data_IF_210980279257
#
_entry.id   IF_210980279257
#
_cell.length_a   1.000
_cell.length_b   1.000
_cell.length_c   1.000
_cell.angle_alpha   90.00
_cell.angle_beta   90.00
_cell.angle_gamma   90.00
#
_symmetry.space_group_name_H-M   'P 1'
#
loop_
_entity.id
_entity.type
_entity.pdbx_description
1 polymer ?
#
# COMPACT_ATOMS: atom_id res chain seq x y z
N UNK A 1 30.31 22.76 -6.87
CA UNK A 1 29.22 22.80 -5.48
C UNK A 1 28.39 22.06 -6.89
N UNK A 2 28.44 20.57 -7.14
CA UNK A 2 27.33 20.36 -7.84
C UNK A 2 27.01 18.66 -7.46
N UNK A 3 27.68 18.64 -6.08
CA UNK A 3 27.70 16.93 -6.02
C UNK A 3 26.19 16.64 -5.47
N UNK A 4 25.46 17.79 -4.78
CA UNK A 4 24.52 17.63 -3.66
C UNK A 4 23.16 17.25 -4.52
N UNK A 5 23.04 17.96 -5.82
CA UNK A 5 21.66 17.99 -6.34
C UNK A 5 21.48 16.67 -6.63
N UNK A 6 22.34 15.73 -7.63
CA UNK A 6 22.31 14.23 -8.07
C UNK A 6 22.13 13.17 -7.00
N UNK A 7 22.34 13.38 -5.57
CA UNK A 7 22.49 12.25 -4.79
C UNK A 7 20.67 12.41 -4.47
N UNK A 8 20.18 13.67 -4.16
CA UNK A 8 18.93 14.04 -3.52
C UNK A 8 17.57 13.34 -4.63
N UNK A 9 17.94 13.36 -6.29
CA UNK A 9 17.22 13.03 -7.11
C UNK A 9 17.51 11.35 -6.86
N UNK A 10 18.63 10.94 -7.13
CA UNK A 10 19.02 9.15 -7.00
C UNK A 10 18.18 8.75 -5.65
N UNK A 11 18.21 9.57 -4.81
CA UNK A 11 17.89 8.84 -3.09
C UNK A 11 15.85 9.12 -3.30
N UNK A 12 15.20 9.96 -3.90
CA UNK A 12 14.02 10.21 -3.96
C UNK A 12 13.16 9.53 -5.12
N UNK A 13 14.03 8.99 -6.14
CA UNK A 13 13.96 7.60 -7.09
C UNK A 13 13.72 6.35 -6.32
N UNK A 14 15.04 6.23 -5.44
CA UNK A 14 14.75 4.83 -4.90
C UNK A 14 13.17 4.87 -3.85
N UNK A 15 12.92 6.16 -3.09
CA UNK A 15 11.44 6.39 -1.95
C UNK A 15 10.30 6.27 -2.99
N UNK A 16 9.91 6.30 -4.26
CA UNK A 16 8.41 6.14 -5.02
C UNK A 16 8.72 4.75 -5.06
N UNK A 17 9.61 3.82 -5.44
CA UNK A 17 9.56 2.34 -5.66
C UNK A 17 9.19 1.87 -4.19
N UNK A 18 9.79 2.29 -3.12
CA UNK A 18 9.46 1.59 -1.53
C UNK A 18 7.79 1.62 -1.54
N UNK A 19 7.74 2.96 -2.00
CA UNK A 19 6.06 3.16 -1.70
C UNK A 19 5.63 2.84 -2.75
N UNK A 20 5.42 2.37 -3.81
CA UNK A 20 4.57 1.72 -4.66
C UNK A 20 4.56 0.17 -4.11
N UNK A 21 5.68 -0.46 -3.94
CA UNK A 21 6.10 -2.06 -3.36
C UNK A 21 5.20 -2.50 -2.19
N UNK A 22 5.44 -1.25 -1.12
CA UNK A 22 4.72 -1.03 -0.11
C UNK A 22 3.12 -1.16 -0.25
N UNK A 23 2.95 -0.65 -1.10
CA UNK A 23 1.08 -0.28 -1.49
C UNK A 23 0.93 -1.39 -1.67
N UNK A 24 1.36 -1.86 -2.79
CA UNK A 24 1.21 -3.32 -3.95
C UNK A 24 1.29 -4.75 -2.88
N UNK A 25 1.72 -4.26 -1.37
CA UNK A 25 1.92 -5.57 -0.92
C UNK A 25 0.58 -5.63 -0.17
N UNK A 26 0.64 -4.12 1.43
CA UNK A 26 -0.83 -4.02 1.73
C UNK A 26 -2.20 -4.22 0.96
N UNK A 27 -2.03 -3.93 -0.12
CA UNK A 27 -3.03 -4.40 -0.83
C UNK A 27 -3.64 -5.96 -0.99
N UNK A 28 -2.35 -6.55 -1.69
CA UNK A 28 -2.67 -8.06 -1.40
C UNK A 28 -2.84 -8.83 -0.13
N UNK A 29 -2.38 -8.46 1.02
CA UNK A 29 -2.51 -8.76 1.78
C UNK A 29 -3.38 -8.84 2.19
N UNK A 30 -4.81 -7.16 1.72
CA UNK A 30 -5.99 -7.02 2.34
C UNK A 30 -7.07 -7.68 1.86
N UNK A 31 -6.91 -8.24 -0.08
CA UNK A 31 -7.56 -9.06 -0.33
C UNK A 31 -7.44 -10.07 0.22
N UNK A 32 -6.18 -11.23 0.82
CA UNK A 32 -5.73 -12.33 1.38
C UNK A 32 -7.14 -12.34 2.80
N UNK A 33 -6.75 -11.27 3.42
CA UNK A 33 -7.50 -11.22 4.46
C UNK A 33 -9.09 -10.87 3.99
N UNK A 34 -9.56 -10.31 3.27
CA UNK A 34 -11.15 -10.60 2.81
C UNK A 34 -11.30 -11.92 2.46
N UNK A 35 -10.58 -12.96 1.73
CA UNK A 35 -11.06 -14.29 1.11
C UNK A 35 -11.13 -14.79 2.15
N UNK A 36 -9.87 -14.80 3.31
CA UNK A 36 -9.79 -15.44 4.97
C UNK A 36 -11.41 -15.16 5.43
N UNK A 37 -11.91 -13.71 5.66
CA UNK A 37 -13.45 -13.70 6.34
C UNK A 37 -14.15 -14.56 5.47
N UNK A 38 -14.34 -14.88 4.00
CA UNK A 38 -15.41 -15.49 3.25
C UNK A 38 -15.17 -16.94 4.15
N UNK A 39 -14.03 -17.26 4.50
CA UNK A 39 -13.95 -18.43 4.85
C UNK A 39 -14.42 -18.68 6.26
N UNK A 40 -14.41 -17.88 7.04
CA UNK A 40 -15.08 -17.63 8.27
C UNK A 40 -16.50 -17.53 8.44
N UNK A 41 -17.07 -17.04 7.50
CA UNK A 41 -18.45 -16.68 7.41
C UNK A 41 -18.89 -18.22 7.13
N UNK A 42 -18.35 -19.09 6.13
CA UNK A 42 -18.84 -20.87 5.79
C UNK A 42 -18.49 -21.49 7.22
N UNK A 43 -18.08 -21.52 7.73
CA UNK A 43 -17.71 -21.75 9.12
C UNK A 43 -18.60 -21.59 10.58
N UNK A 44 -19.75 -20.51 10.03
CA UNK A 44 -20.02 -19.92 11.35
C UNK A 44 -19.35 -18.83 12.02
N UNK A 45 -18.36 -18.66 11.89
CA UNK A 45 -17.49 -17.94 12.72
C UNK A 45 -17.61 -16.17 12.28
N UNK A 46 -19.10 -15.71 12.47
CA UNK A 46 -19.12 -14.28 12.18
C UNK A 46 -18.11 -13.03 12.82
N UNK A 47 -17.69 -13.42 14.27
CA UNK A 47 -16.98 -12.14 14.93
C UNK A 47 -15.92 -12.48 14.11
N UNK A 48 -15.30 -13.47 14.43
CA UNK A 48 -13.69 -13.89 13.54
C UNK A 48 -13.79 -12.98 11.70
N UNK A 49 -15.01 -13.16 11.33
CA UNK A 49 -14.86 -12.97 9.88
C UNK A 49 -15.53 -11.64 9.56
N UNK A 50 -16.12 -10.74 10.35
CA UNK A 50 -16.10 -9.21 10.79
C UNK A 50 -14.74 -8.50 11.25
N UNK A 51 -13.83 -9.18 12.33
CA UNK A 51 -12.55 -8.75 12.46
C UNK A 51 -11.51 -8.73 11.16
N UNK A 52 -11.62 -9.81 10.54
CA UNK A 52 -10.42 -10.22 9.83
C UNK A 52 -11.16 -9.06 8.45
N UNK A 53 -12.39 -8.51 7.91
CA UNK A 53 -12.94 -7.95 6.99
C UNK A 53 -12.71 -6.83 7.10
N UNK A 54 -12.31 -6.26 8.53
CA UNK A 54 -12.17 -4.72 8.82
C UNK A 54 -10.64 -4.71 9.34
N UNK A 55 -9.94 -5.89 9.44
CA UNK A 55 -8.32 -5.48 9.07
C UNK A 55 -8.37 -5.49 7.09
N UNK A 56 -8.98 -6.35 6.79
CA UNK A 56 -8.86 -6.20 5.18
C UNK A 56 -9.11 -4.82 4.81
N UNK A 57 -10.29 -4.05 4.98
CA UNK A 57 -10.28 -2.85 4.56
C UNK A 57 -9.52 -1.53 5.42
N UNK A 58 -8.75 -1.84 6.30
CA UNK A 58 -7.83 -0.99 7.06
C UNK A 58 -6.38 -1.23 6.19
N UNK A 59 -6.46 -2.05 6.16
CA UNK A 59 -4.83 -2.55 4.94
C UNK A 59 -5.08 -2.29 3.63
N UNK A 60 -6.36 -2.47 3.27
CA UNK A 60 -7.07 -1.62 1.64
C UNK A 60 -6.70 0.38 1.59
N UNK A 61 -7.20 0.74 2.01
CA UNK A 61 -7.39 1.97 2.81
C UNK A 61 -5.91 2.20 2.80
N UNK A 62 -5.07 1.69 3.90
CA UNK A 62 -3.49 2.35 3.65
C UNK A 62 -3.06 1.51 2.91
N UNK A 63 -3.26 1.11 1.77
CA UNK A 63 -2.62 0.41 0.75
C UNK A 63 -2.95 1.23 -0.49
N UNK A 64 -3.82 1.80 -0.73
CA UNK A 64 -4.52 2.70 -1.57
C UNK A 64 -4.01 3.97 -1.56
N UNK A 65 -3.77 4.33 -0.63
CA UNK A 65 -3.26 5.74 0.02
C UNK A 65 -1.77 5.63 -0.28
N UNK A 66 -0.91 5.12 0.20
CA UNK A 66 0.32 4.48 -0.36
C UNK A 66 0.56 4.67 -1.68
N UNK A 67 -0.25 4.20 -2.55
CA UNK A 67 -0.23 3.79 -4.20
C UNK A 67 -0.09 5.58 -4.34
N UNK A 68 -1.27 6.50 -4.13
CA UNK A 68 -1.79 7.78 -4.32
C UNK A 68 -0.30 8.62 -3.99
N UNK A 69 0.13 8.20 -2.85
CA UNK A 69 1.28 8.49 -2.11
C UNK A 69 2.65 8.72 -3.21
N UNK A 70 2.72 7.27 -3.85
CA UNK A 70 3.63 6.80 -4.96
C UNK A 70 3.57 8.17 -5.95
N UNK A 71 2.34 7.71 -6.64
CA UNK A 71 2.11 8.63 -7.55
C UNK A 71 2.13 9.99 -7.82
N UNK A 72 2.17 10.41 -6.63
CA UNK A 72 2.31 11.92 -6.35
C UNK A 72 3.89 12.47 -6.24
N UNK A 73 4.72 11.53 -5.46
CA UNK A 73 6.41 11.27 -5.65
C UNK A 73 6.44 11.46 -7.05
N UNK A 74 6.34 10.31 -7.62
CA UNK A 74 6.66 10.49 -9.29
C UNK A 74 6.24 11.57 -10.27
N UNK A 75 5.12 12.24 -10.20
CA UNK A 75 4.34 13.55 -10.75
C UNK A 75 5.45 14.39 -10.04
N UNK A 76 5.61 14.84 -8.86
CA UNK A 76 6.41 15.83 -8.82
C UNK A 76 7.74 15.40 -8.99
N UNK A 77 8.41 14.73 -9.37
CA UNK A 77 9.91 14.25 -9.80
C UNK A 77 9.60 14.74 -11.01
N UNK A 78 8.84 14.31 -12.14
CA UNK A 78 8.43 14.46 -13.59
C UNK A 78 8.16 15.81 -13.87
N UNK A 79 7.73 16.53 -12.84
CA UNK A 79 7.47 18.52 -12.96
C UNK A 79 5.89 18.51 -13.35
N UNK A 80 5.17 17.14 -13.31
CA UNK A 80 3.84 17.32 -14.09
C UNK A 80 2.84 17.46 -12.60
#
# INVERSE_FOLDING_TARGET
MTGRSGFISALRRYIYLIYLSLGLLLTSLAILFMVWSIGYMERAFIATSLITLLIGFTLLSSGLYLLRLSAYIYASEKGV
#
